data_IF_215309751896
#
_entry.id   IF_215309751896
#
_cell.length_a   1.000
_cell.length_b   1.000
_cell.length_c   1.000
_cell.angle_alpha   90.00
_cell.angle_beta   90.00
_cell.angle_gamma   90.00
#
_symmetry.space_group_name_H-M   'P 1'
#
loop_
_entity.id
_entity.type
_entity.pdbx_description
1 polymer ?
#
# COMPACT_ATOMS: atom_id res chain seq x y z
N UNK A 1 7.56 -5.88 6.12
CA UNK A 1 6.67 -5.60 5.07
C UNK A 1 7.82 -5.43 4.28
N UNK A 2 8.83 -5.15 3.29
CA UNK A 2 10.05 -4.01 2.73
C UNK A 2 8.91 -3.33 1.99
N UNK A 3 9.60 -2.29 1.88
CA UNK A 3 9.06 -1.16 1.13
C UNK A 3 9.03 -1.42 -0.95
N UNK A 4 10.03 -2.61 -0.87
CA UNK A 4 10.11 -3.04 -2.44
C UNK A 4 8.75 -4.18 -2.33
N UNK A 5 8.48 -5.08 -1.45
CA UNK A 5 7.23 -5.66 -1.48
C UNK A 5 5.91 -4.64 -1.98
N UNK A 6 5.60 -3.74 -1.34
CA UNK A 6 5.11 -2.79 -1.85
C UNK A 6 4.80 -2.73 -3.03
N UNK A 7 5.98 -2.37 -3.95
CA UNK A 7 5.93 -1.97 -4.59
C UNK A 7 5.66 -3.14 -5.58
N UNK A 8 5.66 -4.00 -5.45
CA UNK A 8 5.79 -5.51 -6.36
C UNK A 8 4.09 -5.84 -6.43
N UNK A 9 3.77 -5.41 -5.28
CA UNK A 9 2.03 -5.76 -4.96
C UNK A 9 1.50 -4.73 -6.32
N UNK A 10 2.24 -3.51 -5.73
CA UNK A 10 1.36 -2.58 -6.80
C UNK A 10 1.24 -3.37 -7.84
N UNK A 11 2.43 -4.01 -9.12
CA UNK A 11 2.62 -4.44 -9.96
C UNK A 11 1.65 -5.06 -10.32
N UNK A 12 1.29 -6.63 -9.32
CA UNK A 12 0.36 -7.27 -9.26
C UNK A 12 -0.74 -7.11 -9.27
N UNK A 13 -0.81 -6.38 -8.22
CA UNK A 13 -2.80 -5.85 -8.50
C UNK A 13 -2.91 -4.58 -9.37
N UNK A 14 -2.03 -3.94 -10.68
CA UNK A 14 -2.25 -2.97 -11.36
C UNK A 14 -2.61 -1.69 -10.90
N UNK A 15 -2.08 -1.21 -9.94
CA UNK A 15 -2.37 -0.41 -8.28
C UNK A 15 -1.83 1.25 -9.18
N UNK A 16 -2.46 2.35 -9.53
CA UNK A 16 -1.78 3.50 -10.32
C UNK A 16 -1.12 4.19 -8.97
N UNK A 17 -1.62 3.88 -7.29
CA UNK A 17 -0.80 4.73 -6.67
C UNK A 17 -0.77 4.11 -5.31
N UNK A 18 0.14 4.40 -4.37
CA UNK A 18 0.40 3.56 -3.37
C UNK A 18 0.24 4.79 -2.03
N UNK A 19 -0.58 4.63 -1.41
CA UNK A 19 -0.44 5.55 -0.03
C UNK A 19 0.03 5.16 1.18
N UNK A 20 1.18 6.12 1.98
CA UNK A 20 1.80 5.56 3.03
C UNK A 20 1.38 6.80 4.17
N UNK A 21 0.69 6.25 5.18
CA UNK A 21 0.75 7.37 6.30
C UNK A 21 0.98 6.58 7.60
N UNK A 22 1.71 7.38 8.63
CA UNK A 22 2.26 7.29 9.82
C UNK A 22 1.08 6.53 10.94
N UNK A 23 1.28 5.49 11.47
CA UNK A 23 0.33 4.84 12.29
C UNK A 23 -0.75 4.42 11.30
N UNK A 24 -0.72 4.17 9.87
CA UNK A 24 -2.00 3.97 8.79
C UNK A 24 -1.84 2.20 8.34
N UNK A 25 -2.40 1.70 7.77
CA UNK A 25 -2.43 0.25 6.92
C UNK A 25 -2.20 1.19 5.98
N UNK A 26 -1.40 0.61 4.82
CA UNK A 26 -0.73 1.01 3.95
C UNK A 26 -1.97 0.84 2.62
N UNK A 27 -2.63 1.56 1.48
CA UNK A 27 -3.51 1.61 0.68
C UNK A 27 -3.11 2.00 -0.45
N UNK A 28 -3.66 1.07 -1.43
CA UNK A 28 -3.68 1.81 -3.19
C UNK A 28 -5.18 1.71 -3.59
N UNK A 29 -4.24 2.25 -4.79
CA UNK A 29 -5.73 3.17 -5.67
C UNK A 29 -5.74 2.22 -6.76
N UNK A 30 -6.69 1.20 -7.46
CA UNK A 30 -6.83 0.45 -7.80
C UNK A 30 -8.37 0.61 -8.57
N UNK A 31 -8.37 0.45 -9.75
CA UNK A 31 -9.50 1.16 -10.69
C UNK A 31 -10.38 2.49 -10.16
N UNK A 32 -9.29 3.31 -9.60
CA UNK A 32 -10.50 4.63 -8.95
C UNK A 32 -10.59 4.29 -7.50
N UNK A 33 -11.00 3.27 -6.83
CA UNK A 33 -11.00 2.90 -5.89
C UNK A 33 -9.76 2.84 -5.02
N UNK A 34 -9.64 3.23 -3.31
CA UNK A 34 -8.60 3.47 -2.61
C UNK A 34 -9.02 2.13 -1.61
N UNK A 35 -7.99 0.79 -1.84
CA UNK A 35 -8.00 -0.17 -0.77
C UNK A 35 -7.24 -0.03 0.27
N UNK A 36 -7.43 -0.89 1.62
CA UNK A 36 -6.32 -0.84 2.50
C UNK A 36 -5.67 -2.68 1.83
N UNK A 37 -4.06 -2.67 1.70
CA UNK A 37 -3.55 -3.65 1.41
C UNK A 37 -2.86 -5.04 2.65
N UNK A 38 -3.07 -4.25 3.94
CA UNK A 38 -3.03 -4.62 4.67
C UNK A 38 -3.51 -4.52 5.89
N UNK A 39 -3.68 -5.44 7.23
CA UNK A 39 -4.30 -5.25 8.31
C UNK A 39 -2.87 -4.27 9.63
N UNK A 40 -2.18 -4.18 9.48
CA UNK A 40 -1.20 -3.84 10.27
C UNK A 40 -0.74 -2.22 9.65
N UNK A 41 -1.24 -1.08 10.32
CA UNK A 41 -0.25 0.09 10.13
C UNK A 41 1.35 0.06 9.85
N UNK A 42 2.38 0.92 9.03
CA UNK A 42 3.21 1.15 9.03
C UNK A 42 3.67 1.94 10.51
N UNK A 43 4.67 1.84 10.83
CA UNK A 43 5.54 2.63 11.66
C UNK A 43 7.06 2.78 11.01
N UNK A 44 7.01 4.48 11.49
CA UNK A 44 8.53 4.88 11.21
C UNK A 44 9.60 4.68 11.39
N UNK A 45 9.94 3.71 12.32
CA UNK A 45 10.85 3.00 13.08
C UNK A 45 12.58 2.82 12.37
#
# INVERSE_FOLDING_TARGET
>A
MDFNDLLNLMVEKKSSDLFITDGVAPSMKINGQIVPISKNSLSGE
#
